data_IF_887173315165
#
_entry.id   IF_887173315165
#
_cell.length_a   1.000
_cell.length_b   1.000
_cell.length_c   1.000
_cell.angle_alpha   90.00
_cell.angle_beta   90.00
_cell.angle_gamma   90.00
#
_symmetry.space_group_name_H-M   'P 1'
#
loop_
_entity.id
_entity.type
_entity.pdbx_description
1 polymer ?
#
# COMPACT_ATOMS: atom_id res chain seq x y z
N UNK A 1 -74.04 -61.44 -35.97
CA UNK A 1 -74.40 -62.74 -35.61
C UNK A 1 -74.06 -62.94 -33.90
N UNK A 2 -75.04 -63.23 -33.11
CA UNK A 2 -74.90 -63.87 -32.19
C UNK A 2 -73.99 -62.99 -31.01
N UNK A 3 -74.30 -63.10 -29.79
CA UNK A 3 -75.17 -63.12 -28.29
C UNK A 3 -74.57 -62.58 -27.31
N UNK A 4 -75.20 -61.77 -26.65
CA UNK A 4 -75.71 -61.93 -25.32
C UNK A 4 -75.04 -62.86 -24.44
N UNK A 5 -74.76 -62.17 -23.24
CA UNK A 5 -74.75 -62.41 -21.87
C UNK A 5 -74.70 -61.10 -20.87
N UNK A 6 -75.70 -61.07 -20.02
CA UNK A 6 -75.82 -60.20 -18.40
C UNK A 6 -75.29 -61.36 -17.93
N UNK A 7 -74.98 -60.84 -16.74
CA UNK A 7 -74.97 -61.43 -15.68
C UNK A 7 -74.73 -60.11 -14.26
N UNK A 8 -75.76 -59.95 -13.62
CA UNK A 8 -75.86 -59.09 -12.23
C UNK A 8 -75.41 -59.55 -10.98
N UNK A 9 -74.52 -59.21 -10.95
CA UNK A 9 -74.50 -59.38 -9.24
C UNK A 9 -74.45 -58.16 -8.10
N UNK A 10 -75.68 -57.91 -7.39
CA UNK A 10 -75.87 -56.48 -6.22
C UNK A 10 -74.58 -56.79 -5.00
N UNK A 11 -74.05 -55.87 -4.52
CA UNK A 11 -74.00 -55.46 -2.94
C UNK A 11 -72.38 -55.56 -2.82
N UNK A 12 -71.58 -54.45 -1.90
CA UNK A 12 -72.20 -53.70 -0.62
C UNK A 12 -71.12 -52.42 -1.22
N UNK A 13 -71.81 -51.51 -0.55
CA UNK A 13 -71.34 -50.51 0.07
C UNK A 13 -70.19 -50.23 1.24
N UNK A 14 -69.55 -50.28 1.21
CA UNK A 14 -69.11 -50.12 2.25
C UNK A 14 -67.88 -48.59 2.59
N UNK A 15 -68.54 -47.87 3.14
CA UNK A 15 -67.27 -45.92 3.35
C UNK A 15 -66.58 -46.31 3.81
N UNK A 16 -65.44 -46.15 3.48
CA UNK A 16 -64.04 -45.71 3.80
C UNK A 16 -63.64 -43.95 3.97
N UNK A 17 -63.79 -43.83 5.21
CA UNK A 17 -63.49 -42.49 5.76
C UNK A 17 -61.80 -42.10 5.59
N UNK A 18 -61.66 -41.73 4.32
CA UNK A 18 -60.32 -41.42 4.18
C UNK A 18 -59.74 -40.14 5.03
N UNK A 19 -59.16 -40.17 6.40
CA UNK A 19 -58.32 -38.94 6.70
C UNK A 19 -56.62 -38.54 5.56
N UNK A 20 -57.07 -37.79 4.87
CA UNK A 20 -56.31 -37.21 4.02
C UNK A 20 -55.31 -36.03 5.20
N UNK A 21 -54.08 -36.65 5.54
CA UNK A 21 -53.59 -35.83 6.25
C UNK A 21 -52.95 -34.86 5.22
N UNK A 22 -52.69 -33.60 5.24
CA UNK A 22 -52.21 -32.69 4.38
C UNK A 22 -50.69 -32.47 5.44
N UNK A 23 -49.53 -33.12 4.24
CA UNK A 23 -48.46 -32.82 5.01
C UNK A 23 -48.06 -31.29 4.58
N UNK A 24 -48.09 -30.58 5.43
CA UNK A 24 -47.53 -28.96 5.34
C UNK A 24 -46.22 -29.33 4.89
N UNK A 25 -45.21 -29.63 3.57
CA UNK A 25 -44.12 -29.30 3.65
C UNK A 25 -43.18 -27.70 3.69
N UNK A 26 -43.29 -27.90 4.71
CA UNK A 26 -41.94 -26.35 5.20
C UNK A 26 -41.23 -26.43 3.80
N UNK A 27 -41.43 -25.46 3.42
CA UNK A 27 -40.53 -25.29 2.06
C UNK A 27 -39.53 -24.46 2.45
N UNK A 28 -38.71 -24.49 3.23
CA UNK A 28 -37.73 -24.06 3.55
C UNK A 28 -36.72 -23.03 2.78
N UNK A 29 -37.13 -21.66 2.99
CA UNK A 29 -36.57 -20.24 1.99
C UNK A 29 -35.28 -20.44 2.13
N UNK A 30 -34.64 -21.29 1.33
CA UNK A 30 -33.27 -21.07 1.16
C UNK A 30 -32.44 -19.56 0.84
N UNK A 31 -32.30 -18.94 2.01
CA UNK A 31 -32.14 -17.49 1.86
C UNK A 31 -30.63 -16.93 1.20
N UNK A 32 -31.10 -16.70 -0.43
CA UNK A 32 -29.48 -16.65 -1.22
C UNK A 32 -28.61 -16.18 -0.49
N UNK A 33 -27.31 -16.29 -0.10
CA UNK A 33 -26.32 -16.04 0.43
C UNK A 33 -26.02 -14.74 -0.56
N UNK A 34 -25.85 -13.65 0.42
CA UNK A 34 -25.23 -12.34 -0.44
C UNK A 34 -24.48 -12.64 -1.32
N UNK A 35 -24.16 -11.57 -2.14
CA UNK A 35 -22.78 -11.85 -3.20
C UNK A 35 -22.08 -11.23 -2.43
N UNK A 36 -20.67 -11.68 -2.79
CA UNK A 36 -19.31 -11.76 -2.58
C UNK A 36 -18.98 -9.69 -2.27
N UNK A 37 -18.56 -9.68 -1.68
CA UNK A 37 -17.85 -8.55 -1.40
C UNK A 37 -15.86 -8.71 -2.22
N UNK A 38 -15.88 -8.04 -3.37
CA UNK A 38 -14.90 -8.12 -3.86
C UNK A 38 -14.12 -6.56 -3.72
N UNK A 39 -12.67 -7.22 -3.45
CA UNK A 39 -11.67 -6.20 -2.87
C UNK A 39 -10.27 -6.36 -3.83
N UNK A 40 -9.52 -5.78 -4.01
CA UNK A 40 -8.12 -6.01 -5.11
C UNK A 40 -7.27 -5.33 -4.79
N UNK A 41 -6.20 -5.95 -4.87
CA UNK A 41 -4.83 -5.37 -4.76
C UNK A 41 -4.23 -5.44 -6.26
N UNK A 42 -3.55 -4.25 -6.28
CA UNK A 42 -3.27 -3.83 -7.87
C UNK A 42 -1.94 -2.92 -7.73
N UNK A 43 -0.62 -3.87 -8.05
CA UNK A 43 0.44 -3.40 -7.67
C UNK A 43 1.31 -3.67 -9.07
N UNK A 44 2.72 -3.17 -9.15
CA UNK A 44 3.71 -3.73 -9.90
C UNK A 44 4.47 -4.68 -9.57
N UNK A 45 3.53 -6.40 -9.41
CA UNK A 45 4.18 -7.57 -9.21
C UNK A 45 5.13 -7.51 -10.10
N UNK A 46 5.61 -7.50 -11.35
CA UNK A 46 6.66 -7.17 -12.27
C UNK A 46 7.50 -6.08 -12.11
N UNK A 47 9.00 -6.25 -12.81
CA UNK A 47 9.71 -4.94 -12.96
C UNK A 47 10.66 -4.63 -11.45
N UNK A 48 11.03 -3.35 -11.67
CA UNK A 48 11.44 -2.51 -10.89
C UNK A 48 11.11 -2.09 -9.48
N UNK A 49 9.80 -2.37 -9.16
CA UNK A 49 8.85 -2.70 -7.98
C UNK A 49 8.42 -4.38 -7.73
N UNK A 50 8.83 -4.98 -8.40
CA UNK A 50 8.26 -6.47 -8.21
C UNK A 50 9.25 -6.80 -6.86
N UNK A 51 9.70 -6.54 -6.49
CA UNK A 51 10.85 -7.27 -5.12
C UNK A 51 9.61 -6.43 -4.18
N UNK A 52 9.57 -5.33 -4.02
CA UNK A 52 8.48 -4.43 -2.87
C UNK A 52 7.16 -4.75 -2.80
N UNK A 53 6.72 -5.34 -3.69
CA UNK A 53 5.32 -5.36 -4.06
C UNK A 53 4.75 -7.34 -3.52
N UNK A 54 5.65 -8.05 -3.43
CA UNK A 54 5.91 -9.30 -3.59
C UNK A 54 5.05 -9.77 -2.31
N UNK A 55 3.80 -10.46 -1.73
CA UNK A 55 3.31 -10.85 -1.07
C UNK A 55 2.05 -9.66 -0.17
N UNK A 56 1.69 -8.63 -1.38
CA UNK A 56 0.72 -8.32 -0.79
C UNK A 56 -0.29 -8.94 -0.83
N UNK A 57 -0.67 -10.20 -1.46
CA UNK A 57 -1.67 -10.76 -1.87
C UNK A 57 -2.27 -11.60 -0.03
N UNK A 58 -1.24 -11.85 0.26
CA UNK A 58 -1.14 -12.99 1.54
C UNK A 58 -1.24 -11.68 2.20
N UNK A 59 -0.75 -10.74 2.38
CA UNK A 59 -0.87 -9.44 3.57
C UNK A 59 -2.29 -9.35 3.41
N UNK A 60 -3.41 -9.16 2.12
CA UNK A 60 -4.39 -8.73 2.24
C UNK A 60 -5.60 -9.80 2.73
N UNK A 61 -5.04 -11.29 1.77
CA UNK A 61 -5.97 -12.50 2.56
C UNK A 61 -5.15 -13.06 4.56
N UNK A 62 -4.28 -12.43 4.80
CA UNK A 62 -4.60 -11.97 6.31
C UNK A 62 -5.33 -11.24 7.33
N UNK A 63 -5.31 -9.94 6.49
CA UNK A 63 -6.63 -9.22 7.11
C UNK A 63 -8.14 -9.51 6.61
N UNK A 64 -8.19 -10.35 5.86
CA UNK A 64 -9.56 -10.75 5.47
C UNK A 64 -10.03 -12.02 6.54
N UNK A 65 -8.93 -12.50 6.83
CA UNK A 65 -8.56 -13.90 8.37
C UNK A 65 -9.18 -13.16 9.24
N UNK A 66 -8.33 -12.44 9.53
CA UNK A 66 -8.50 -11.22 10.97
C UNK A 66 -10.24 -11.12 11.42
N UNK A 67 -10.66 -10.52 10.05
CA UNK A 67 -12.29 -10.30 10.52
C UNK A 67 -13.43 -11.55 10.42
N UNK A 68 -12.56 -12.83 10.13
CA UNK A 68 -13.63 -14.38 10.35
C UNK A 68 -14.03 -14.21 8.84
N UNK A 69 -13.35 -14.18 7.57
CA UNK A 69 -13.58 -14.27 6.09
C UNK A 69 -15.08 -13.88 5.41
N UNK A 70 -15.57 -13.07 6.58
CA UNK A 70 -16.72 -12.61 6.07
C UNK A 70 -17.10 -11.33 6.61
N UNK A 71 -18.08 -10.53 5.69
CA UNK A 71 -18.24 -8.96 6.58
C UNK A 71 -19.62 -8.54 5.72
N UNK A 72 -20.91 -8.89 7.21
CA UNK A 72 -21.83 -8.40 7.28
C UNK A 72 -22.50 -9.35 6.39
N UNK A 73 -22.25 -10.57 6.93
CA UNK A 73 -22.73 -12.93 5.84
C UNK A 73 -21.91 -12.33 4.06
N UNK A 74 -21.48 -11.23 3.78
CA UNK A 74 -20.72 -11.68 2.57
C UNK A 74 -19.62 -12.24 2.78
N UNK A 75 -19.05 -13.00 2.30
CA UNK A 75 -17.88 -13.86 1.73
C UNK A 75 -16.88 -12.22 0.64
N UNK A 76 -15.26 -12.33 1.49
CA UNK A 76 -14.32 -11.87 0.56
C UNK A 76 -14.08 -12.11 -0.50
N UNK A 77 -13.82 -11.66 -1.63
CA UNK A 77 -12.96 -12.27 -2.80
C UNK A 77 -11.78 -10.78 -2.90
N UNK A 78 -10.61 -11.70 -2.95
CA UNK A 78 -9.86 -10.67 -3.92
C UNK A 78 -9.25 -11.20 -5.16
N UNK A 79 -9.28 -10.07 -5.83
CA UNK A 79 -8.72 -9.86 -7.43
C UNK A 79 -7.37 -9.23 -7.18
N UNK A 80 -6.30 -9.71 -7.88
CA UNK A 80 -4.87 -8.84 -7.87
C UNK A 80 -4.62 -8.77 -9.53
N UNK A 81 -4.02 -7.86 -9.94
CA UNK A 81 -3.84 -7.55 -11.30
C UNK A 81 -1.94 -6.69 -11.20
N UNK A 82 -1.27 -6.99 -12.17
CA UNK A 82 0.11 -6.12 -12.39
C UNK A 82 -0.22 -4.62 -13.06
N UNK A 83 -0.37 -3.94 -12.77
CA UNK A 83 -0.26 -2.68 -13.69
C UNK A 83 1.36 -2.49 -14.44
N UNK A 84 2.50 -3.26 -14.31
CA UNK A 84 3.37 -3.26 -15.16
C UNK A 84 4.23 -1.82 -15.21
N UNK A 85 3.63 -0.84 -14.09
CA UNK A 85 4.92 0.49 -13.90
C UNK A 85 3.64 1.46 -14.74
N UNK A 86 2.62 1.11 -15.68
CA UNK A 86 2.00 1.84 -16.94
C UNK A 86 0.99 2.15 -16.46
N UNK A 87 0.85 3.50 -15.83
CA UNK A 87 -0.32 4.56 -16.33
C UNK A 87 -2.30 3.89 -17.20
N UNK A 88 -2.11 3.85 -18.31
CA UNK A 88 -2.53 2.85 -18.98
C UNK A 88 -3.29 1.55 -18.68
N UNK A 89 -2.04 0.89 -18.54
CA UNK A 89 -2.65 -0.45 -18.25
C UNK A 89 -3.31 -0.60 -16.57
N UNK A 90 -2.93 0.18 -16.13
CA UNK A 90 -3.31 0.70 -13.83
C UNK A 90 -4.74 1.05 -14.55
N UNK A 91 -5.01 2.22 -15.04
CA UNK A 91 -6.77 2.79 -15.48
C UNK A 91 -7.34 1.52 -16.90
N UNK A 92 -7.32 1.09 -17.24
CA UNK A 92 -7.63 -0.05 -17.42
C UNK A 92 -8.50 -1.19 -17.21
N UNK A 93 -7.35 -1.40 -16.01
CA UNK A 93 -7.44 -2.90 -15.07
C UNK A 93 -8.53 -2.18 -14.02
N UNK A 94 -8.73 -1.01 -13.42
CA UNK A 94 -9.11 -0.20 -12.61
C UNK A 94 -10.99 -0.35 -12.89
N UNK A 95 -11.26 0.45 -14.27
CA UNK A 95 -12.30 0.52 -15.20
C UNK A 95 -13.24 -0.64 -15.43
N UNK A 96 -12.09 -1.97 -15.58
CA UNK A 96 -12.77 -3.52 -15.42
C UNK A 96 -13.14 -3.73 -14.40
N UNK A 97 -12.62 -3.48 -13.51
CA UNK A 97 -13.13 -3.69 -12.07
C UNK A 97 -14.23 -3.18 -11.58
N UNK A 98 -14.28 -1.74 -11.53
CA UNK A 98 -15.14 -0.83 -11.27
C UNK A 98 -16.79 -1.58 -11.89
N UNK A 99 -16.48 -1.42 -13.27
CA UNK A 99 -17.95 -1.18 -14.18
C UNK A 99 -18.30 -2.72 -14.22
N UNK A 100 -17.08 -3.44 -14.47
CA UNK A 100 -17.64 -5.10 -14.75
C UNK A 100 -17.81 -5.82 -13.34
N UNK A 101 -16.69 -5.62 -13.11
CA UNK A 101 -16.21 -7.28 -11.97
C UNK A 101 -16.90 -7.31 -10.75
N UNK A 102 -17.36 -5.57 -10.30
CA UNK A 102 -18.18 -5.27 -8.99
C UNK A 102 -16.70 -4.79 -7.61
N UNK A 103 -15.57 -5.04 -8.09
CA UNK A 103 -14.48 -4.35 -7.14
C UNK A 103 -14.91 -3.30 -6.60
N UNK A 104 -15.27 -3.21 -4.84
CA UNK A 104 -15.41 -1.97 -4.47
C UNK A 104 -14.21 -1.23 -3.89
N UNK A 105 -13.29 -1.99 -3.52
CA UNK A 105 -12.49 -0.78 -3.03
C UNK A 105 -10.66 -1.64 -3.98
N UNK A 106 -10.40 -0.70 -3.52
CA UNK A 106 -8.52 -1.36 -5.01
C UNK A 106 -7.85 -0.71 -3.81
N UNK A 107 -6.81 -1.23 -3.51
CA UNK A 107 -5.54 -1.26 -2.73
C UNK A 107 -3.78 -1.24 -3.36
N UNK A 108 -2.84 -1.00 -3.03
CA UNK A 108 -1.55 -1.01 -3.44
C UNK A 108 -1.14 0.03 -3.98
N UNK A 109 -1.16 0.03 -5.51
CA UNK A 109 -0.91 1.26 -6.33
C UNK A 109 0.97 1.74 -6.14
N UNK A 110 1.45 1.02 -5.85
CA UNK A 110 2.88 0.86 -5.93
C UNK A 110 3.47 2.63 -6.79
N UNK A 111 3.06 2.61 -7.87
CA UNK A 111 3.89 3.76 -8.87
C UNK A 111 2.76 5.01 -8.58
N UNK A 112 3.50 6.17 -8.46
CA UNK A 112 2.62 7.21 -8.24
C UNK A 112 1.65 7.57 -9.64
N UNK A 113 2.22 7.69 -10.76
CA UNK A 113 1.78 7.69 -11.74
C UNK A 113 0.39 7.21 -12.19
N UNK A 114 0.33 5.32 -11.96
CA UNK A 114 -0.24 4.81 -11.66
C UNK A 114 -1.81 5.22 -10.46
N UNK A 115 -1.23 5.16 -9.70
CA UNK A 115 -2.28 5.62 -8.68
C UNK A 115 -2.98 7.17 -8.28
N UNK A 116 -2.21 8.07 -9.48
CA UNK A 116 -2.98 9.36 -9.93
C UNK A 116 -4.16 8.81 -10.85
N UNK A 117 -3.54 8.23 -12.06
CA UNK A 117 -4.60 7.89 -12.75
C UNK A 117 -5.86 7.22 -12.20
N UNK A 118 -5.61 5.57 -11.54
CA UNK A 118 -6.40 5.30 -10.42
C UNK A 118 -7.35 5.87 -9.87
N UNK A 119 -6.52 7.09 -9.24
CA UNK A 119 -7.39 7.76 -8.06
C UNK A 119 -8.56 8.55 -8.83
N UNK A 120 -8.35 9.41 -9.99
CA UNK A 120 -8.93 9.89 -10.68
C UNK A 120 -10.27 9.22 -11.16
N UNK A 121 -10.25 7.73 -11.51
CA UNK A 121 -11.26 6.91 -12.31
C UNK A 121 -11.99 6.53 -10.71
N UNK A 122 -11.76 6.29 -9.87
CA UNK A 122 -12.38 6.19 -8.14
C UNK A 122 -13.14 6.91 -7.86
N UNK A 123 -12.52 8.23 -8.02
CA UNK A 123 -13.58 9.61 -7.81
C UNK A 123 -14.25 9.50 -8.80
N UNK A 124 -14.47 9.19 -10.14
CA UNK A 124 -15.09 9.35 -10.86
C UNK A 124 -16.22 8.34 -10.79
N UNK A 125 -15.86 7.04 -10.92
CA UNK A 125 -17.08 6.31 -10.33
C UNK A 125 -17.79 6.44 -8.90
N UNK A 126 -16.92 7.75 -7.56
CA UNK A 126 -17.71 7.19 -6.67
C UNK A 126 -17.23 5.85 -5.78
N UNK A 127 -15.96 5.50 -6.19
CA UNK A 127 -15.82 4.01 -5.47
C UNK A 127 -14.12 4.46 -4.74
N UNK A 128 -13.62 3.70 -3.85
CA UNK A 128 -12.76 3.73 -2.93
C UNK A 128 -11.12 3.12 -3.35
N UNK A 129 -10.23 4.12 -3.62
CA UNK A 129 -9.10 3.25 -3.72
C UNK A 129 -8.37 3.66 -2.15
N UNK A 130 -7.19 3.15 -1.77
CA UNK A 130 -6.44 3.31 -0.42
C UNK A 130 -4.98 2.99 -1.10
N UNK A 131 -4.55 3.80 -1.74
CA UNK A 131 -3.28 3.74 -1.60
C UNK A 131 -1.85 3.52 -0.84
N UNK A 132 -1.21 2.00 -1.06
CA UNK A 132 -0.61 2.24 0.35
C UNK A 132 1.06 1.91 -0.44
N UNK A 133 1.48 2.40 -1.70
CA UNK A 133 2.67 1.83 -2.05
C UNK A 133 3.37 3.68 -2.80
N UNK A 134 2.11 3.99 -3.33
CA UNK A 134 2.50 5.15 -4.24
C UNK A 134 3.15 6.87 -3.01
N UNK A 135 3.94 7.19 -3.09
CA UNK A 135 4.63 8.32 -2.57
C UNK A 135 4.36 9.60 -2.68
N UNK A 136 3.67 9.62 -3.69
CA UNK A 136 3.78 11.77 -4.33
C UNK A 136 3.01 12.04 -3.30
N UNK A 137 3.26 13.34 -2.52
CA UNK A 137 2.46 13.99 -1.80
C UNK A 137 1.34 14.53 -2.21
N UNK A 138 1.02 14.41 -3.49
CA UNK A 138 -0.28 15.31 -4.64
C UNK A 138 -1.34 14.19 -4.10
N UNK A 139 -0.84 12.99 -3.87
CA UNK A 139 -2.44 12.46 -3.52
C UNK A 139 -3.07 12.62 -2.62
N UNK A 140 -2.20 12.92 -1.60
CA UNK A 140 -3.42 14.03 -0.36
C UNK A 140 -2.84 15.32 -0.50
N UNK A 141 -2.75 15.74 -1.86
CA UNK A 141 -2.78 17.06 -1.82
C UNK A 141 -3.64 17.49 -3.25
N UNK A 142 -3.00 18.11 -4.30
CA UNK A 142 -4.02 18.78 -5.46
C UNK A 142 -4.69 17.50 -5.62
N UNK A 143 -4.60 16.23 -5.78
CA UNK A 143 -5.22 14.78 -5.98
C UNK A 143 -5.63 14.09 -5.59
N UNK A 144 -6.62 14.89 -4.13
CA UNK A 144 -6.52 14.41 -3.04
C UNK A 144 -8.88 14.33 -3.20
N UNK A 145 -9.49 13.11 -2.68
CA UNK A 145 -10.31 12.42 -3.45
C UNK A 145 -11.36 12.24 -2.40
N UNK A 146 -12.87 12.28 -1.95
CA UNK A 146 -13.48 12.20 -0.97
C UNK A 146 -13.48 10.46 -0.62
N UNK A 147 -13.20 9.82 -1.85
CA UNK A 147 -13.56 8.51 -1.60
C UNK A 147 -11.67 7.78 -1.48
N UNK A 148 -10.71 8.68 -1.36
CA UNK A 148 -9.13 8.20 -1.39
C UNK A 148 -8.96 8.43 -0.04
N UNK A 149 -7.99 7.48 0.06
CA UNK A 149 -6.55 7.31 1.30
C UNK A 149 -5.57 7.12 0.77
N UNK A 150 -4.59 7.87 1.19
CA UNK A 150 -3.17 7.59 1.48
C UNK A 150 -2.51 7.38 2.38
N UNK A 151 -1.96 5.63 2.54
CA UNK A 151 -2.06 5.46 3.63
C UNK A 151 -0.44 5.23 4.55
N UNK A 152 0.35 4.61 3.79
CA UNK A 152 1.70 4.18 4.30
C UNK A 152 2.53 5.39 4.87
N UNK A 153 3.05 6.03 3.72
CA UNK A 153 4.05 7.38 3.80
C UNK A 153 3.86 8.12 2.62
N UNK A 154 4.28 9.33 2.51
CA UNK A 154 4.22 10.16 1.09
C UNK A 154 5.84 11.32 0.88
N UNK A 155 6.00 11.71 -0.14
CA UNK A 155 7.35 12.48 -0.50
C UNK A 155 7.97 13.43 0.98
N UNK A 156 6.45 14.12 1.09
CA UNK A 156 6.99 15.39 2.14
C UNK A 156 7.61 14.47 3.60
N UNK A 157 6.86 13.32 3.98
CA UNK A 157 7.25 12.12 5.05
C UNK A 157 8.51 12.18 4.94
N UNK A 158 8.76 11.49 4.25
CA UNK A 158 10.16 11.03 3.83
C UNK A 158 10.91 12.45 4.01
N UNK A 159 10.48 13.26 2.75
CA UNK A 159 11.95 14.38 3.29
C UNK A 159 12.06 15.02 4.94
N UNK A 160 10.85 15.30 5.45
CA UNK A 160 10.85 15.63 6.95
C UNK A 160 11.74 14.99 8.02
N UNK A 161 11.69 13.79 7.94
CA UNK A 161 12.72 12.62 8.74
C UNK A 161 13.77 12.52 7.96
N UNK A 162 13.87 12.33 7.03
CA UNK A 162 15.64 11.60 6.25
C UNK A 162 16.48 12.57 6.19
N UNK A 163 15.44 13.82 5.10
CA UNK A 163 15.72 14.75 4.70
C UNK A 163 16.18 15.63 5.61
N UNK A 164 15.72 16.28 6.88
CA UNK A 164 15.85 16.91 7.64
C UNK A 164 17.25 16.59 8.55
N UNK A 165 17.01 15.27 8.83
CA UNK A 165 18.11 14.26 9.43
C UNK A 165 19.46 14.72 9.10
N UNK A 166 19.76 14.62 7.97
CA UNK A 166 20.87 14.69 7.13
C UNK A 166 21.45 15.95 7.03
N UNK A 167 20.45 16.82 6.78
CA UNK A 167 21.20 18.43 6.78
C UNK A 167 21.73 19.07 8.13
N UNK A 168 20.89 18.06 9.41
CA UNK A 168 20.97 18.82 10.67
C UNK A 168 22.31 18.05 11.04
N UNK A 169 22.82 16.95 10.42
CA UNK A 169 24.17 16.35 10.45
C UNK A 169 25.50 16.44 9.35
N UNK A 170 25.30 17.74 9.42
CA UNK A 170 25.90 18.86 8.28
C UNK A 170 26.10 18.53 6.61
N UNK A 171 25.02 18.06 6.15
CA UNK A 171 24.70 17.74 4.80
C UNK A 171 23.65 18.91 4.36
N UNK A 172 24.64 19.95 4.09
CA UNK A 172 24.11 21.18 3.99
C UNK A 172 24.09 22.02 2.07
N UNK A 173 24.82 21.15 1.55
CA UNK A 173 24.13 20.87 -0.42
C UNK A 173 24.12 19.53 -0.38
N UNK A 174 23.44 19.69 -1.56
CA UNK A 174 22.54 18.87 -2.05
C UNK A 174 22.58 18.36 -3.79
N UNK A 175 22.65 17.15 -4.16
CA UNK A 175 22.38 17.19 -5.98
C UNK A 175 21.47 15.78 -5.94
N UNK A 176 21.05 15.86 -7.00
CA UNK A 176 19.74 14.73 -6.82
C UNK A 176 19.92 14.19 -8.00
N UNK A 177 19.88 12.67 -7.64
CA UNK A 177 19.84 11.48 -8.91
C UNK A 177 18.14 11.08 -8.91
N UNK A 178 17.57 11.44 -9.90
CA UNK A 178 15.90 11.54 -10.08
C UNK A 178 15.32 10.75 -10.53
N UNK A 179 14.42 10.14 -10.49
CA UNK A 179 13.78 9.09 -11.45
C UNK A 179 12.57 10.02 -11.77
N UNK A 180 12.70 9.70 -13.61
CA UNK A 180 12.18 10.63 -14.46
C UNK A 180 10.18 10.45 -14.55
N UNK A 181 9.46 10.96 -12.94
CA UNK A 181 8.23 10.37 -13.53
C UNK A 181 7.74 10.84 -12.03
N UNK A 182 6.43 10.86 -11.93
CA UNK A 182 5.77 11.57 -10.89
C UNK A 182 5.82 11.90 -9.51
N UNK A 183 6.71 10.57 -9.25
CA UNK A 183 7.42 9.81 -7.99
C UNK A 183 8.64 10.99 -7.69
N UNK A 184 9.93 10.53 -8.00
CA UNK A 184 11.14 11.04 -8.67
C UNK A 184 10.62 13.07 -8.29
N UNK A 185 9.98 13.34 -9.16
CA UNK A 185 9.85 14.38 -9.12
C UNK A 185 8.84 15.23 -7.95
N UNK A 186 7.98 14.60 -7.43
CA UNK A 186 7.57 15.08 -5.95
C UNK A 186 8.95 14.71 -4.76
N UNK A 187 9.42 13.84 -4.82
CA UNK A 187 10.39 13.29 -3.51
C UNK A 187 11.74 14.73 -4.12
N UNK A 188 11.99 14.68 -5.17
CA UNK A 188 13.49 15.74 -5.46
C UNK A 188 12.48 17.34 -4.88
N UNK A 189 11.17 17.73 -5.28
CA UNK A 189 10.79 18.50 -4.94
C UNK A 189 10.18 19.24 -3.39
N UNK A 190 9.68 18.08 -2.77
CA UNK A 190 9.56 18.22 -1.48
C UNK A 190 11.02 17.97 -0.36
N UNK A 191 11.78 17.08 -0.90
CA UNK A 191 13.21 17.33 -0.09
C UNK A 191 13.95 18.77 -0.43
N UNK A 192 14.21 18.87 -1.23
CA UNK A 192 14.61 20.42 -1.79
C UNK A 192 13.96 21.71 -0.87
N UNK A 193 12.96 21.13 -0.33
CA UNK A 193 11.98 22.38 0.09
C UNK A 193 12.99 22.41 2.07
N UNK A 194 12.86 21.16 1.85
CA UNK A 194 13.30 20.90 3.59
C UNK A 194 14.85 21.24 3.55
N UNK A 195 15.63 20.58 2.73
CA UNK A 195 17.30 21.30 2.31
C UNK A 195 17.22 22.58 3.06
N UNK A 196 16.38 23.86 2.12
CA UNK A 196 16.55 25.03 2.20
C UNK A 196 15.68 25.94 3.24
N UNK A 197 14.58 25.31 3.49
CA UNK A 197 14.11 25.60 5.12
C UNK A 197 15.06 25.31 6.65
N UNK A 198 16.00 24.25 5.88
CA UNK A 198 16.50 23.90 7.00
C UNK A 198 18.48 24.56 6.90
N UNK A 199 18.10 25.79 5.90
CA UNK A 199 19.29 26.09 5.67
C UNK A 199 20.64 25.92 4.59
N UNK A 200 20.25 24.49 4.10
CA UNK A 200 21.05 23.91 2.88
C UNK A 200 21.01 24.45 1.59
N UNK A 201 21.78 24.32 0.29
CA UNK A 201 21.19 24.33 -0.63
C UNK A 201 21.32 23.55 -1.62
N UNK A 202 20.51 23.09 -2.66
CA UNK A 202 20.63 22.20 -3.90
C UNK A 202 21.33 23.05 -4.83
N UNK A 203 22.36 22.40 -5.02
CA UNK A 203 23.72 22.63 -6.30
C UNK A 203 22.98 21.98 -7.61
N UNK A 204 22.53 21.34 -8.11
CA UNK A 204 21.69 20.60 -8.71
C UNK A 204 21.17 19.42 -8.91
N UNK A 205 20.84 19.05 -10.21
CA UNK A 205 20.26 17.36 -9.96
C UNK A 205 20.00 16.84 -11.52
N UNK A 206 20.17 15.63 -11.92
CA UNK A 206 19.94 14.93 -13.09
C UNK A 206 18.56 13.78 -13.01
N UNK A 207 18.28 13.52 -14.13
CA UNK A 207 17.08 12.36 -14.24
C UNK A 207 17.43 11.69 -14.89
N UNK A 208 16.84 10.18 -14.96
CA UNK A 208 17.48 8.71 -15.36
C UNK A 208 16.05 8.51 -15.48
N UNK A 209 15.76 7.58 -16.51
CA UNK A 209 14.67 6.94 -16.75
C UNK A 209 14.36 6.14 -15.78
N UNK A 210 13.07 5.26 -15.84
CA UNK A 210 13.01 4.00 -15.15
C UNK A 210 13.19 2.85 -15.57
N UNK A 211 13.69 2.06 -14.53
CA UNK A 211 14.38 0.49 -14.54
C UNK A 211 15.96 0.85 -15.57
N UNK A 212 16.25 1.97 -15.01
CA UNK A 212 17.44 2.34 -15.54
C UNK A 212 18.88 1.36 -15.07
N UNK A 213 19.61 0.56 -16.05
CA UNK A 213 20.69 -0.57 -15.46
C UNK A 213 22.07 0.44 -15.54
N UNK A 214 22.62 1.31 -16.30
CA UNK A 214 23.58 2.08 -16.23
C UNK A 214 23.78 3.64 -15.77
N UNK A 215 24.28 3.64 -14.46
CA UNK A 215 24.08 4.93 -14.00
C UNK A 215 25.12 5.48 -14.28
N UNK A 216 26.29 5.06 -14.91
CA UNK A 216 27.51 5.96 -14.76
C UNK A 216 27.20 7.68 -15.38
N UNK A 217 27.19 7.83 -16.38
CA UNK A 217 26.95 9.34 -16.41
C UNK A 217 26.40 9.96 -15.32
N UNK A 218 25.42 9.64 -15.19
CA UNK A 218 24.33 10.44 -13.88
C UNK A 218 25.48 10.38 -12.82
N UNK A 219 26.16 9.48 -12.14
CA UNK A 219 26.73 9.36 -11.16
C UNK A 219 27.98 10.42 -11.22
N UNK A 220 28.70 10.11 -12.10
CA UNK A 220 29.67 11.21 -13.14
C UNK A 220 29.37 12.81 -12.86
N UNK A 221 28.49 12.73 -13.10
CA UNK A 221 27.28 14.61 -12.66
C UNK A 221 27.55 14.65 -11.59
N UNK A 222 27.33 13.55 -10.65
CA UNK A 222 26.44 13.99 -9.17
C UNK A 222 28.17 13.90 -8.64
N UNK A 223 28.84 13.60 -8.62
CA UNK A 223 30.22 13.46 -8.49
C UNK A 223 30.82 14.80 -8.54
N UNK A 224 30.66 15.09 -10.09
CA UNK A 224 31.39 16.02 -10.34
C UNK A 224 30.93 17.34 -9.72
N UNK A 225 29.76 16.98 -9.07
CA UNK A 225 28.54 18.67 -8.25
C UNK A 225 29.58 19.38 -6.78
N UNK A 226 30.06 18.45 -6.50
CA UNK A 226 30.94 18.12 -5.13
C UNK A 226 29.70 18.88 -3.99
N UNK A 227 28.88 18.30 -4.38
CA UNK A 227 27.59 18.17 -3.17
C UNK A 227 27.86 17.33 -2.33
N UNK A 228 27.72 18.00 -0.59
CA UNK A 228 28.14 16.69 -0.14
C UNK A 228 27.43 15.49 0.79
N UNK A 229 26.06 15.86 -0.42
CA UNK A 229 25.06 14.88 -0.39
C UNK A 229 24.38 14.90 -1.41
N UNK A 230 24.29 13.25 -2.13
CA UNK A 230 23.78 12.65 -3.47
C UNK A 230 22.13 12.23 -2.86
N UNK A 231 21.13 13.06 -3.13
CA UNK A 231 19.84 12.60 -3.23
C UNK A 231 19.45 11.70 -3.84
N UNK A 232 18.94 10.56 -3.48
CA UNK A 232 18.55 9.27 -4.85
C UNK A 232 17.18 9.37 -4.23
N UNK A 233 16.65 10.55 -5.39
CA UNK A 233 15.02 10.05 -5.57
C UNK A 233 14.72 9.46 -6.55
N UNK A 234 14.91 8.02 -6.11
CA UNK A 234 14.25 6.71 -6.78
C UNK A 234 13.87 5.99 -5.96
N UNK A 235 13.86 4.78 -6.16
CA UNK A 235 13.31 3.23 -5.05
C UNK A 235 13.56 1.74 -6.00
N UNK A 236 13.44 1.04 -5.50
CA UNK A 236 13.46 -0.34 -5.75
C UNK A 236 14.74 -0.58 -6.58
N UNK A 237 14.28 -1.30 -7.68
CA UNK A 237 16.07 -1.95 -8.33
C UNK A 237 16.55 -0.58 -8.96
N UNK A 238 16.25 0.62 -9.34
CA UNK A 238 16.67 1.61 -9.41
C UNK A 238 18.03 2.15 -8.54
N UNK A 239 16.99 2.28 -7.13
CA UNK A 239 18.16 2.45 -5.99
C UNK A 239 19.21 1.65 -5.90
N UNK A 240 19.07 0.70 -5.80
CA UNK A 240 19.71 -0.53 -5.52
C UNK A 240 21.12 -0.62 -6.69
N UNK A 241 20.92 0.07 -8.12
CA UNK A 241 21.68 -0.13 -8.57
C UNK A 241 22.67 1.05 -8.89
N UNK A 242 21.94 2.28 -8.22
CA UNK A 242 22.85 3.15 -8.18
C UNK A 242 23.49 3.13 -6.91
N UNK A 243 23.22 2.98 -6.05
CA UNK A 243 24.37 2.68 -4.48
C UNK A 243 25.35 1.57 -5.10
N UNK A 244 24.87 0.72 -6.05
CA UNK A 244 25.97 0.04 -6.14
C UNK A 244 27.24 0.61 -6.56
N UNK A 245 26.75 1.17 -8.08
CA UNK A 245 27.34 1.56 -8.71
C UNK A 245 28.31 2.95 -8.24
N UNK A 246 27.32 3.61 -7.34
CA UNK A 246 28.16 4.64 -7.00
C UNK A 246 29.63 4.41 -5.68
N UNK A 247 29.11 3.28 -5.11
CA UNK A 247 30.41 2.36 -4.62
C UNK A 247 31.64 1.92 -5.56
N UNK A 248 31.37 1.15 -6.69
CA UNK A 248 32.30 1.44 -7.62
C UNK A 248 33.01 2.68 -8.39
N UNK A 249 32.24 3.45 -8.29
CA UNK A 249 32.69 4.87 -8.48
C UNK A 249 33.17 5.70 -7.44
N UNK A 250 33.49 5.02 -6.07
CA UNK A 250 34.13 5.80 -5.45
C UNK A 250 33.56 6.90 -4.47
N UNK A 251 32.30 7.11 -4.90
CA UNK A 251 31.40 8.29 -4.40
C UNK A 251 31.99 8.60 -2.61
N UNK A 252 31.23 7.30 -2.08
CA UNK A 252 31.10 7.98 -0.82
C UNK A 252 32.82 7.86 -0.18
N UNK A 253 33.38 7.04 -0.78
CA UNK A 253 35.37 6.83 -0.61
C UNK A 253 35.59 8.61 -0.70
N UNK A 254 34.92 9.52 -1.44
CA UNK A 254 35.54 10.95 -2.20
C UNK A 254 34.76 11.33 -1.34
N UNK A 255 34.23 11.42 -0.13
CA UNK A 255 33.58 12.24 1.04
C UNK A 255 32.49 12.49 0.32
N UNK A 256 31.52 12.38 -0.54
CA UNK A 256 30.07 12.53 -1.03
C UNK A 256 28.80 11.62 -0.02
N UNK A 257 28.04 11.87 0.79
CA UNK A 257 27.13 10.66 1.41
C UNK A 257 25.76 10.68 0.34
N UNK A 258 25.62 9.39 0.43
CA UNK A 258 24.41 8.85 -0.62
C UNK A 258 22.97 9.29 0.62
N UNK A 259 22.13 9.79 0.36
CA UNK A 259 20.66 9.80 1.00
C UNK A 259 20.08 8.86 -0.27
N UNK A 260 19.70 7.91 0.45
CA UNK A 260 18.35 6.85 0.14
C UNK A 260 17.29 7.25 0.73
N UNK A 261 16.52 8.21 -0.07
CA UNK A 261 15.42 9.06 0.19
C UNK A 261 13.96 7.92 0.23
N UNK A 262 14.16 6.90 -0.13
CA UNK A 262 12.90 5.81 -0.32
C UNK A 262 13.53 4.61 -0.49
N UNK A 263 14.41 3.95 0.26
CA UNK A 263 14.64 2.41 0.41
C UNK A 263 14.06 1.59 1.51
N UNK A 264 13.68 0.37 1.16
CA UNK A 264 13.04 -0.42 2.13
C UNK A 264 14.19 -1.59 2.73
N UNK A 265 13.59 -2.87 3.51
CA UNK A 265 14.36 -3.40 4.07
C UNK A 265 14.62 -4.40 3.41
N UNK A 266 13.92 -4.60 2.48
CA UNK A 266 13.77 -5.60 0.92
C UNK A 266 15.34 -5.33 -0.11
N UNK A 267 15.56 -4.09 -0.12
CA UNK A 267 16.69 -3.53 -1.19
C UNK A 267 17.43 -3.34 0.08
N UNK A 268 17.86 -3.67 0.99
CA UNK A 268 18.76 -3.43 2.28
C UNK A 268 19.43 -4.77 2.37
N UNK A 269 18.48 -5.65 1.84
CA UNK A 269 18.48 -7.41 2.11
C UNK A 269 19.43 -7.27 0.48
N UNK A 270 18.87 -7.07 -0.75
CA UNK A 270 19.55 -7.07 -1.90
C UNK A 270 20.58 -6.60 -2.05
N UNK A 271 20.92 -5.11 -1.12
CA UNK A 271 22.26 -4.73 -1.38
C UNK A 271 23.24 -4.78 -0.11
N UNK A 272 22.98 -6.39 0.54
CA UNK A 272 23.71 -6.65 1.54
C UNK A 272 24.08 -5.50 2.98
N UNK A 273 24.57 -5.72 4.33
CA UNK A 273 25.12 -4.84 5.07
C UNK A 273 26.32 -4.43 4.39
N UNK A 274 27.56 -5.02 4.05
CA UNK A 274 28.75 -4.58 3.94
C UNK A 274 28.66 -2.99 2.83
N UNK A 275 27.73 -3.14 1.45
CA UNK A 275 27.05 -1.77 1.00
C UNK A 275 26.44 -1.01 1.42
N UNK A 276 25.36 -1.63 2.12
CA UNK A 276 24.20 -0.25 2.54
C UNK A 276 24.43 -0.14 3.97
N UNK A 277 25.32 -0.64 4.40
CA UNK A 277 25.98 0.06 6.17
C UNK A 277 26.01 1.56 6.08
N UNK A 278 25.44 2.11 7.02
CA UNK A 278 25.21 3.63 7.48
C UNK A 278 24.15 4.59 6.87
N UNK A 279 23.68 3.79 5.83
CA UNK A 279 22.49 4.26 5.17
C UNK A 279 21.84 5.10 6.07
N UNK A 280 20.94 6.20 6.10
CA UNK A 280 19.72 6.51 7.45
C UNK A 280 18.74 6.56 5.84
N UNK A 281 17.58 6.09 6.92
CA UNK A 281 16.45 5.87 5.74
C UNK A 281 15.21 6.26 6.68
N UNK A 282 13.64 6.55 5.65
CA UNK A 282 12.56 6.57 6.83
C UNK A 282 11.50 5.60 6.52
N UNK A 283 11.19 4.22 7.26
CA UNK A 283 9.97 3.53 7.07
C UNK A 283 8.69 3.72 8.21
N UNK A 284 7.87 3.12 7.70
CA UNK A 284 6.69 3.25 8.70
C UNK A 284 6.03 1.87 9.35
N UNK A 285 6.81 1.20 9.01
CA UNK A 285 7.16 -0.35 9.80
C UNK A 285 8.42 -0.95 9.40
N UNK A 286 9.04 -1.53 10.44
CA UNK A 286 10.08 -2.63 10.28
C UNK A 286 9.79 -3.89 11.28
N UNK A 287 9.97 -5.10 11.10
CA UNK A 287 9.60 -6.61 11.28
C UNK A 287 10.14 -6.29 12.79
N UNK A 288 10.91 -5.92 13.10
CA UNK A 288 11.36 -5.98 14.76
C UNK A 288 11.43 -4.85 15.33
N UNK A 289 9.98 -3.98 15.51
CA UNK A 289 9.98 -2.94 15.68
C UNK A 289 9.20 -2.76 17.41
N UNK A 290 8.69 -4.31 17.62
CA UNK A 290 8.27 -4.32 18.86
C UNK A 290 7.52 -5.98 18.52
N UNK A 291 6.95 -6.38 20.14
CA UNK A 291 6.97 -8.04 19.70
C UNK A 291 5.28 -8.21 19.17
N UNK A 292 4.55 -6.94 19.12
CA UNK A 292 3.28 -7.47 17.65
C UNK A 292 3.60 -6.82 16.59
N UNK A 293 4.93 -6.42 16.10
CA UNK A 293 5.72 -6.31 14.58
C UNK A 293 6.04 -7.83 14.46
N UNK A 294 6.28 -8.24 15.36
CA UNK A 294 7.49 -9.85 15.78
C UNK A 294 6.13 -10.75 15.22
N UNK A 295 5.24 -10.85 15.91
CA UNK A 295 4.33 -11.94 16.18
C UNK A 295 3.21 -11.48 14.80
N UNK A 296 3.10 -10.74 14.23
CA UNK A 296 2.37 -10.25 12.91
C UNK A 296 3.49 -10.87 11.59
N UNK A 297 4.57 -10.81 12.08
CA UNK A 297 5.56 -10.88 10.75
C UNK A 297 5.86 -12.93 10.74
N UNK A 298 5.89 -13.50 12.00
CA UNK A 298 5.75 -15.05 11.70
C UNK A 298 4.44 -15.26 11.39
N UNK A 299 3.55 -14.53 11.52
CA UNK A 299 2.10 -15.51 10.73
C UNK A 299 2.30 -14.99 9.69
N UNK A 300 3.33 -13.81 8.67
CA UNK A 300 3.02 -13.50 7.36
C UNK A 300 3.71 -14.55 6.96
N UNK A 301 5.05 -14.96 7.14
CA UNK A 301 6.35 -15.72 7.05
C UNK A 301 5.52 -17.14 6.88
N UNK A 302 4.50 -17.43 7.57
CA UNK A 302 4.15 -18.84 7.51
C UNK A 302 3.19 -19.24 6.53
N UNK A 303 2.91 -17.75 5.68
CA UNK A 303 2.15 -18.03 4.32
C UNK A 303 2.58 -17.41 2.82
N UNK A 304 3.62 -16.60 3.26
CA UNK A 304 5.19 -16.55 2.49
C UNK A 304 6.20 -15.99 2.84
N UNK A 305 7.19 -17.46 2.46
CA UNK A 305 8.77 -16.81 2.94
C UNK A 305 9.52 -16.01 2.95
N UNK A 306 9.41 -15.17 3.06
CA UNK A 306 9.83 -13.91 3.29
C UNK A 306 9.78 -12.74 4.46
N UNK A 307 10.47 -11.87 4.59
CA UNK A 307 9.85 -10.97 5.64
C UNK A 307 9.36 -9.27 5.13
N UNK A 308 8.62 -9.33 5.67
CA UNK A 308 7.05 -8.02 5.01
C UNK A 308 8.41 -7.13 5.19
N UNK A 309 7.85 -6.18 4.05
CA UNK A 309 8.14 -4.33 4.28
C UNK A 309 6.77 -3.50 4.80
N UNK A 310 7.06 -2.30 4.80
CA UNK A 310 6.07 -1.40 4.94
C UNK A 310 4.88 -1.46 3.70
N UNK A 311 5.40 -1.83 2.33
CA UNK A 311 4.26 -1.85 1.86
C UNK A 311 3.08 -2.96 2.23
N UNK A 312 3.21 -4.14 1.67
CA UNK A 312 3.28 -5.14 2.23
C UNK A 312 2.45 -5.42 3.83
N UNK A 313 2.57 -4.22 5.22
CA UNK A 313 1.88 -4.69 6.15
C UNK A 313 1.07 -3.45 5.76
N UNK A 314 1.25 -2.18 4.99
CA UNK A 314 0.46 -1.31 4.71
C UNK A 314 -0.71 -2.27 3.81
N UNK A 315 -0.43 -2.80 3.07
CA UNK A 315 -1.58 -3.48 2.56
C UNK A 315 -2.84 -4.18 3.39
N UNK A 316 -2.34 -5.34 4.42
CA UNK A 316 -3.09 -5.41 5.72
C UNK A 316 -3.81 -4.46 6.41
N UNK A 317 -2.76 -3.16 6.52
CA UNK A 317 -3.59 -2.60 7.99
C UNK A 317 -4.65 -1.66 7.24
N UNK A 318 -4.49 -1.26 5.75
CA UNK A 318 -5.57 -0.73 5.05
C UNK A 318 -6.82 -1.32 4.66
N UNK A 319 -6.53 -2.59 4.38
CA UNK A 319 -7.78 -4.02 3.91
C UNK A 319 -8.53 -4.61 5.54
N UNK A 320 -7.92 -4.04 6.52
CA UNK A 320 -8.60 -4.99 7.73
C UNK A 320 -8.93 -3.62 8.51
N UNK A 321 -8.57 -2.10 8.03
CA UNK A 321 -9.72 -0.62 8.57
C UNK A 321 -10.53 -0.84 7.42
N UNK A 322 -10.42 -0.74 6.07
CA UNK A 322 -11.85 -1.18 5.30
C UNK A 322 -12.64 -1.95 5.81
N UNK A 323 -12.42 -3.42 5.54
CA UNK A 323 -13.20 -4.46 6.16
C UNK A 323 -14.13 -3.78 7.50
N UNK A 324 -13.53 -3.30 8.66
CA UNK A 324 -14.18 -2.94 9.98
C UNK A 324 -14.89 -1.85 9.55
N UNK A 325 -14.71 -1.01 8.72
CA UNK A 325 -15.64 0.14 8.26
C UNK A 325 -16.74 -0.20 7.35
N UNK A 326 -17.12 -1.51 6.57
CA UNK A 326 -17.91 -2.13 6.27
C UNK A 326 -18.52 -2.69 6.84
N UNK A 327 -18.54 -3.64 7.70
CA UNK A 327 -18.69 -4.51 9.18
C UNK A 327 -19.50 -3.05 9.68
N UNK A 328 -19.17 -2.02 10.05
CA UNK A 328 -20.05 -0.84 11.25
C UNK A 328 -20.95 -0.34 10.01
N UNK A 329 -20.65 -0.01 8.83
CA UNK A 329 -21.41 0.40 7.96
C UNK A 329 -22.87 -0.50 7.67
N UNK A 330 -22.63 -1.89 7.75
CA UNK A 330 -23.93 -2.53 7.10
C UNK A 330 -23.82 -3.29 5.79
N UNK A 331 -23.15 -1.76 4.98
CA UNK A 331 -22.92 -2.29 3.43
C UNK A 331 -21.44 -1.54 2.90
N UNK A 332 -20.56 -2.42 1.94
CA UNK A 332 -19.94 -1.82 1.08
C UNK A 332 -20.23 -0.43 -0.28
N UNK A 333 -21.65 -0.42 -0.07
CA UNK A 333 -22.23 0.16 -1.48
C UNK A 333 -22.27 1.56 -1.72
N UNK A 334 -22.30 2.21 -0.05
CA UNK A 334 -21.89 3.97 0.15
C UNK A 334 -20.95 3.97 0.09
N UNK A 335 -19.84 4.06 -0.96
CA UNK A 335 -18.25 4.10 -0.34
C UNK A 335 -18.16 5.87 0.51
N UNK A 336 -19.22 6.43 0.30
CA UNK A 336 -18.73 8.01 1.05
C UNK A 336 -19.36 7.73 2.54
N UNK A 337 -20.15 7.05 2.76
CA UNK A 337 -20.77 6.49 4.01
C UNK A 337 -19.62 5.69 4.59
N UNK A 338 -19.01 4.70 4.27
CA UNK A 338 -17.37 3.44 4.11
C UNK A 338 -16.25 4.41 4.67
N UNK A 339 -16.33 5.63 3.59
CA UNK A 339 -14.87 6.26 3.73
C UNK A 339 -14.99 7.90 5.50
N UNK A 340 -16.64 7.98 5.30
CA UNK A 340 -16.75 8.67 6.71
C UNK A 340 -16.39 8.01 8.02
N UNK A 341 -16.64 7.07 7.87
CA UNK A 341 -16.63 5.62 8.92
C UNK A 341 -15.13 5.33 9.23
N UNK A 342 -14.47 5.07 8.33
CA UNK A 342 -12.77 4.83 8.15
C UNK A 342 -12.06 6.15 9.03
N UNK A 343 -12.64 7.67 8.59
CA UNK A 343 -12.43 8.40 8.99
C UNK A 343 -12.85 8.65 10.94
N UNK A 344 -13.80 8.02 11.37
CA UNK A 344 -14.33 8.49 12.39
C UNK A 344 -13.07 7.44 13.14
N UNK A 345 -13.42 6.44 12.95
CA UNK A 345 -12.77 5.43 13.74
C UNK A 345 -10.84 5.22 13.49
N UNK A 346 -10.44 5.21 14.89
CA UNK A 346 -9.37 5.98 14.88
C UNK A 346 -8.18 4.15 14.09
N UNK A 347 -7.40 4.19 13.26
CA UNK A 347 -6.45 2.92 13.38
C UNK A 347 -5.81 2.38 14.33
N UNK A 348 -5.63 1.54 14.57
CA UNK A 348 -5.02 0.65 15.50
C UNK A 348 -4.87 -0.75 14.89
N UNK A 349 -3.47 -1.52 14.74
CA UNK A 349 -3.23 -2.36 14.13
C UNK A 349 -1.49 -2.92 14.31
N UNK A 350 -0.82 -3.52 13.45
CA UNK A 350 0.21 -4.17 14.04
C UNK A 350 1.31 -2.45 13.45
N UNK A 351 0.86 -2.13 12.60
CA UNK A 351 1.50 -1.09 11.97
C UNK A 351 1.84 0.57 12.57
N UNK A 352 0.00 0.63 13.50
CA UNK A 352 -0.11 2.03 13.79
C UNK A 352 -1.01 2.00 15.52
N UNK A 353 -0.86 2.69 15.82
CA UNK A 353 -1.17 3.24 17.16
C UNK A 353 -1.88 4.55 17.11
N UNK A 354 -3.62 4.61 17.39
CA UNK A 354 -4.41 5.89 17.40
C UNK A 354 -4.07 6.36 15.83
N UNK A 355 -3.82 6.14 15.22
CA UNK A 355 -3.54 6.32 13.42
C UNK A 355 -5.19 7.70 13.32
N UNK A 356 -4.89 8.41 12.54
CA UNK A 356 -5.84 9.28 12.47
C UNK A 356 -5.86 9.55 10.68
N UNK A 357 -7.07 9.29 10.26
CA UNK A 357 -6.93 9.09 8.60
C UNK A 357 -7.97 10.76 8.32
N UNK A 358 -7.48 11.87 7.91
CA UNK A 358 -7.62 13.00 7.53
C UNK A 358 -8.69 13.31 6.50
N UNK A 359 -9.30 14.21 6.64
CA UNK A 359 -10.02 14.63 5.34
C UNK A 359 -9.48 14.84 4.09
N UNK A 360 -8.44 15.01 3.63
CA UNK A 360 -7.22 15.20 2.84
C UNK A 360 -7.62 13.51 2.54
N UNK A 361 -7.59 12.68 3.20
CA UNK A 361 -7.26 11.05 3.23
C UNK A 361 -5.99 10.75 3.60
N UNK A 362 -5.22 11.47 3.85
CA UNK A 362 -3.79 11.47 4.77
C UNK A 362 -3.66 10.36 6.00
N UNK A 363 -3.78 9.55 6.29
CA UNK A 363 -3.07 8.59 7.72
C UNK A 363 -1.96 8.62 8.14
N UNK A 364 -2.31 9.60 8.99
CA UNK A 364 -1.42 10.24 10.08
C UNK A 364 -1.26 9.36 10.89
N UNK A 365 0.06 8.88 11.17
CA UNK A 365 0.91 7.85 12.01
C UNK A 365 2.20 8.31 12.17
N UNK A 366 3.36 7.47 13.16
CA UNK A 366 4.18 7.92 13.73
C UNK A 366 5.28 7.83 12.54
N UNK A 367 6.28 7.59 11.70
CA UNK A 367 7.37 7.49 11.42
C UNK A 367 8.85 7.17 11.96
N UNK A 368 9.38 6.39 11.55
CA UNK A 368 10.83 5.65 11.82
C UNK A 368 11.44 5.88 11.39
N UNK A 369 13.00 6.71 11.93
CA UNK A 369 14.46 7.27 11.38
C UNK A 369 15.26 5.81 11.52
N UNK A 370 15.60 4.94 10.62
CA UNK A 370 16.45 4.15 11.00
C UNK A 370 18.08 4.13 9.96
N UNK A 371 18.81 3.81 11.10
CA UNK A 371 20.38 3.89 10.21
C UNK A 371 20.59 1.93 9.80
N UNK A 372 20.97 2.05 8.81
CA UNK A 372 21.51 0.61 8.44
C UNK A 372 22.79 -0.02 9.37
N UNK A 373 22.54 -0.94 9.51
CA UNK A 373 23.69 -1.56 10.73
C UNK A 373 25.09 -2.08 9.71
N UNK A 374 26.08 -1.54 10.63
CA UNK A 374 26.92 -2.76 10.50
C UNK A 374 27.00 -4.43 9.94
N UNK A 375 27.77 -5.48 9.50
CA UNK A 375 28.13 -6.59 9.35
C UNK A 375 28.16 -6.84 10.69
N UNK A 376 29.20 -6.13 11.74
CA UNK A 376 28.91 -6.10 13.04
C UNK A 376 28.22 -6.21 14.19
N UNK A 377 27.80 -5.37 14.00
CA UNK A 377 26.15 -4.96 14.36
C UNK A 377 24.80 -6.10 14.45
N UNK A 378 24.61 -6.80 13.58
CA UNK A 378 24.17 -7.69 12.75
C UNK A 378 23.85 -9.14 13.84
N UNK A 379 22.53 -9.40 14.01
CA UNK A 379 22.43 -10.68 14.76
C UNK A 379 22.55 -12.01 14.11
N UNK A 380 21.62 -11.31 13.14
CA UNK A 380 21.09 -12.27 11.96
C UNK A 380 20.97 -11.67 10.58
N UNK A 381 20.59 -12.43 9.62
CA UNK A 381 20.85 -12.10 8.21
C UNK A 381 19.32 -11.07 8.22
N UNK A 382 18.44 -10.35 9.34
CA UNK A 382 17.12 -10.20 9.02
C UNK A 382 17.45 -8.60 9.95
N UNK A 383 18.30 -8.60 10.60
CA UNK A 383 18.53 -7.52 11.73
C UNK A 383 19.53 -6.53 11.30
N UNK A 384 18.72 -5.46 10.46
CA UNK A 384 19.53 -4.47 9.40
C UNK A 384 19.39 -3.59 9.32
N UNK A 385 18.43 -3.18 10.57
CA UNK A 385 17.91 -1.63 11.25
C UNK A 385 18.62 -1.66 12.69
N UNK A 386 18.93 -0.44 12.93
CA UNK A 386 19.00 0.31 13.97
C UNK A 386 18.01 1.53 14.51
N UNK A 387 16.94 1.27 15.12
CA UNK A 387 16.45 2.87 15.19
C UNK A 387 16.68 3.76 15.71
N UNK A 388 16.83 4.78 14.88
CA UNK A 388 17.49 6.80 15.66
C UNK A 388 16.41 7.25 16.51
N UNK A 389 15.17 7.29 15.63
CA UNK A 389 14.27 8.18 16.24
C UNK A 389 12.79 7.60 15.59
N UNK A 390 11.60 8.07 16.53
CA UNK A 390 10.37 7.60 16.16
C UNK A 390 9.81 9.22 16.03
N UNK A 391 9.56 9.80 14.81
CA UNK A 391 8.87 10.75 14.51
C UNK A 391 7.78 10.88 14.76
N UNK A 392 6.74 11.51 15.66
CA UNK A 392 4.81 12.14 15.80
C UNK A 392 4.69 12.61 14.50
N UNK A 393 3.66 12.00 14.38
CA UNK A 393 2.85 11.56 12.63
C UNK A 393 2.51 13.34 12.59
N UNK A 394 1.99 14.46 13.61
CA UNK A 394 1.88 15.02 13.28
C UNK A 394 3.34 16.44 13.35
N UNK A 395 4.70 15.89 13.07
CA UNK A 395 5.56 16.50 12.62
C UNK A 395 6.25 15.32 11.71
N UNK A 396 5.73 14.55 10.60
CA UNK A 396 6.07 14.05 9.85
C UNK A 396 5.49 14.41 8.48
N UNK A 397 4.07 14.23 8.93
CA UNK A 397 3.27 15.23 7.64
C UNK A 397 3.19 16.03 7.30
N UNK A 398 2.40 16.48 5.95
CA UNK A 398 2.81 18.23 6.11
C UNK A 398 1.46 18.49 6.87
N UNK A 399 1.44 19.86 7.45
CA UNK A 399 0.05 20.61 7.90
C UNK A 399 -1.33 20.41 6.53
N UNK A 400 -2.57 20.42 7.42
CA UNK A 400 -3.62 19.78 6.86
C UNK A 400 -3.87 21.06 5.83
N UNK A 401 -4.19 22.24 6.22
CA UNK A 401 -4.31 23.83 5.30
C UNK A 401 -2.65 23.78 4.75
N UNK A 402 -2.06 23.42 4.07
CA UNK A 402 -0.66 23.47 3.17
C UNK A 402 -0.38 22.38 2.35
N UNK A 403 -1.66 21.21 2.35
CA UNK A 403 -1.64 20.41 1.44
C UNK A 403 -2.32 20.64 -0.05
N UNK A 404 -2.88 21.59 -0.22
CA UNK A 404 -3.93 22.20 -1.47
C UNK A 404 -4.83 21.34 -1.49
N UNK A 405 -5.22 20.53 -0.84
CA UNK A 405 -6.39 19.73 -1.28
C UNK A 405 -7.30 20.25 -1.51
N UNK A 406 -8.22 20.21 -2.51
CA UNK A 406 -9.61 21.32 -2.68
C UNK A 406 -10.76 20.92 -2.08
N UNK A 407 -10.52 19.61 -1.32
CA UNK A 407 -11.32 19.56 -0.21
C UNK A 407 -11.45 20.18 1.31
N UNK A 408 -10.45 21.01 1.43
CA UNK A 408 -10.17 21.39 2.71
C UNK A 408 -9.80 22.81 2.20
N UNK A 409 -11.27 23.43 3.25
CA UNK A 409 -11.38 25.03 2.77
C UNK A 409 -10.77 25.93 3.73
#
# INVERSE_FOLDING_TARGET
MKIANAVRYAGLVAAVTGLTAVGLVAVGQVQAQPAPLKIAVMDGFSGVYGDLTAGEVEAMQMAIEDVGGKVNGRSVEILSADHQTKPDVGAAIARKWYDVDGVKMITGLGTSSVALAVRKISQEKGLIDIITGAASADLSGPACSPTGAHWVYDTYALAQVTGDALVKAGGDSWFFLTADYAFGHALERDVSAVVKAAGGKVVGGVRHPLSTQDFSSFLLQAQASKAKVIGLANAGQDTITSIKQAGEFGIVKGGQKLAGLLVFATDVQSLTLPVAQGLVLTEAFYWDLNDETRAWTKRYRAKKDRTPSMLTAGVYSSTLHYLKAVQAVGSPDDALKVMAKMREMPVNDVMTKNGKLREDGRLVRDMHLFQVKAPSESKHKDDIYKLIATVPGDKAYRPLNEGKCPLIK
#
